data_IF_157931964892
#
_entry.id   IF_157931964892
#
_cell.length_a   1.000
_cell.length_b   1.000
_cell.length_c   1.000
_cell.angle_alpha   90.00
_cell.angle_beta   90.00
_cell.angle_gamma   90.00
#
_symmetry.space_group_name_H-M   'P 1'
#
loop_
_entity.id
_entity.type
_entity.pdbx_description
1 polymer ?
#
# COMPACT_ATOMS: atom_id res chain seq x y z
N UNK A 1 7.97 -2.00 -28.25
CA UNK A 1 6.20 -2.32 -28.13
C UNK A 1 5.44 -1.97 -26.73
N UNK A 2 4.36 -1.64 -26.50
CA UNK A 2 3.68 -1.72 -25.41
C UNK A 2 3.68 -2.61 -24.96
N UNK A 3 3.75 -4.06 -25.11
CA UNK A 3 3.68 -5.49 -24.62
C UNK A 3 5.15 -5.68 -23.77
N UNK A 4 6.32 -4.83 -24.22
CA UNK A 4 7.80 -5.19 -23.30
C UNK A 4 7.17 -4.27 -22.08
N UNK A 5 7.15 -2.90 -22.58
CA UNK A 5 6.74 -2.27 -21.56
C UNK A 5 6.03 -2.27 -20.30
N UNK A 6 4.86 -3.43 -20.25
CA UNK A 6 4.11 -4.02 -19.26
C UNK A 6 4.69 -4.93 -18.72
N UNK A 7 5.59 -5.69 -19.50
CA UNK A 7 6.54 -6.86 -18.99
C UNK A 7 7.32 -6.38 -18.04
N UNK A 8 8.39 -5.47 -19.00
CA UNK A 8 9.37 -4.31 -17.43
C UNK A 8 8.23 -4.28 -16.04
N UNK A 9 7.15 -3.71 -16.54
CA UNK A 9 6.74 -3.42 -14.84
C UNK A 9 5.69 -4.39 -14.23
N UNK A 10 5.69 -5.60 -14.86
CA UNK A 10 4.95 -6.00 -14.08
C UNK A 10 6.05 -7.47 -13.31
N UNK A 11 7.24 -7.36 -14.12
CA UNK A 11 8.57 -7.74 -13.62
C UNK A 11 8.72 -6.42 -11.91
N UNK A 12 8.98 -5.25 -12.19
CA UNK A 12 9.33 -4.70 -11.14
C UNK A 12 8.68 -4.86 -9.80
N UNK A 13 7.57 -4.87 -10.39
CA UNK A 13 6.22 -4.83 -9.63
C UNK A 13 6.12 -6.37 -8.33
N UNK A 14 6.71 -7.19 -8.79
CA UNK A 14 6.78 -8.65 -8.19
C UNK A 14 7.95 -8.40 -7.19
N UNK A 15 9.05 -8.18 -8.29
CA UNK A 15 10.65 -8.35 -7.53
C UNK A 15 10.12 -7.49 -6.84
N UNK A 16 9.37 -6.04 -6.09
CA UNK A 16 9.65 -5.25 -5.10
C UNK A 16 8.09 -5.79 -4.26
N UNK A 17 7.66 -6.37 -4.50
CA UNK A 17 6.46 -7.32 -3.46
C UNK A 17 7.23 -8.58 -2.95
N UNK A 18 8.11 -9.25 -3.57
CA UNK A 18 8.68 -10.36 -3.14
C UNK A 18 9.78 -9.94 -2.24
N UNK A 19 10.13 -9.09 -2.47
CA UNK A 19 11.45 -8.36 -1.63
C UNK A 19 11.26 -7.99 -0.43
N UNK A 20 9.69 -7.29 -0.16
CA UNK A 20 9.61 -6.52 1.36
C UNK A 20 9.50 -7.30 1.85
N UNK A 21 10.46 -6.43 3.24
CA UNK A 21 10.76 -7.32 4.53
C UNK A 21 9.77 -6.31 5.81
N UNK A 22 8.57 -5.88 5.99
CA UNK A 22 8.43 -4.87 6.44
C UNK A 22 8.13 -5.44 8.22
N UNK A 23 8.41 -4.26 8.96
CA UNK A 23 8.97 -4.50 10.32
C UNK A 23 8.15 -3.65 11.04
N UNK A 24 7.89 -3.91 12.28
CA UNK A 24 7.14 -2.86 13.41
C UNK A 24 8.22 -1.83 13.76
N UNK A 25 7.70 -0.86 13.69
CA UNK A 25 8.28 0.56 13.65
C UNK A 25 7.58 1.26 14.82
N UNK A 26 6.39 1.18 14.92
CA UNK A 26 5.52 1.49 16.26
C UNK A 26 3.97 1.49 16.19
N UNK A 27 3.56 1.91 17.18
CA UNK A 27 1.99 1.67 17.82
C UNK A 27 1.31 3.00 17.90
N UNK A 28 0.15 3.20 17.23
CA UNK A 28 -0.50 4.60 17.63
C UNK A 28 -1.83 4.51 17.50
N UNK A 29 -2.82 5.86 17.65
CA UNK A 29 -4.31 5.59 17.33
C UNK A 29 -4.30 6.29 15.83
N UNK A 30 -5.28 5.80 15.28
CA UNK A 30 -5.71 6.01 14.03
C UNK A 30 -5.96 7.50 13.39
N UNK A 31 -6.40 8.55 13.94
CA UNK A 31 -6.57 9.66 13.81
C UNK A 31 -5.37 10.22 13.89
N UNK A 32 -4.25 9.72 14.15
CA UNK A 32 -2.92 11.02 14.21
C UNK A 32 -2.07 10.11 13.29
N UNK A 33 -2.03 8.22 12.91
CA UNK A 33 -0.96 7.79 12.06
C UNK A 33 -1.47 7.83 10.42
N UNK A 34 -2.73 7.80 10.31
CA UNK A 34 -3.15 7.25 9.22
C UNK A 34 -3.37 8.65 8.61
N UNK A 35 -2.79 8.82 7.07
CA UNK A 35 -3.04 9.85 6.50
C UNK A 35 -4.53 10.17 5.77
N UNK A 36 -5.28 11.90 6.27
CA UNK A 36 -6.24 11.72 5.41
C UNK A 36 -7.23 11.70 6.45
N UNK A 37 -7.21 10.57 7.51
CA UNK A 37 -8.43 10.45 8.89
C UNK A 37 -9.04 11.82 9.29
N UNK A 38 -10.42 12.11 9.87
CA UNK A 38 -11.07 12.77 10.18
C UNK A 38 -11.84 12.29 11.10
N UNK A 39 -12.00 13.10 12.54
CA UNK A 39 -13.12 12.77 13.85
C UNK A 39 -14.29 11.67 13.22
N UNK A 40 -14.86 11.88 12.11
CA UNK A 40 -16.11 11.13 11.61
C UNK A 40 -15.70 9.89 10.77
N UNK A 41 -14.44 10.30 10.33
CA UNK A 41 -14.06 8.83 9.48
C UNK A 41 -14.22 7.75 9.81
N UNK A 42 -14.99 6.61 9.32
CA UNK A 42 -14.82 5.41 9.78
C UNK A 42 -14.71 4.61 8.24
N UNK A 43 -13.25 3.37 8.59
CA UNK A 43 -12.96 2.86 7.66
C UNK A 43 -13.67 1.86 7.71
N UNK A 44 -13.88 0.55 6.44
CA UNK A 44 -14.70 -0.75 5.78
C UNK A 44 -13.81 -1.21 5.30
N UNK A 45 -13.55 -2.70 5.07
CA UNK A 45 -13.03 -3.64 4.08
C UNK A 45 -13.92 -3.19 2.81
N UNK A 46 -13.48 -3.85 1.79
CA UNK A 46 -13.38 -3.83 0.63
C UNK A 46 -13.87 -2.88 0.11
N UNK A 47 -14.30 -2.75 -1.60
CA UNK A 47 -15.15 -1.50 -2.35
C UNK A 47 -15.92 -1.16 -1.56
N UNK A 48 -16.27 0.29 -2.28
CA UNK A 48 -17.59 1.37 -1.74
C UNK A 48 -18.76 0.20 -1.87
#
# INVERSE_FOLDING_TARGET
MVAEKIKQANKDAIDKLLSAQPTLVGIGTAGKNIPGMTKKTILHAGPP
#
